data_IF_590568337876
#
_entry.id   IF_590568337876
#
_cell.length_a   1.000
_cell.length_b   1.000
_cell.length_c   1.000
_cell.angle_alpha   90.00
_cell.angle_beta   90.00
_cell.angle_gamma   90.00
#
_symmetry.space_group_name_H-M   'P 1'
#
loop_
_entity.id
_entity.type
_entity.pdbx_description
1 polymer ?
#
# COMPACT_ATOMS: atom_id res chain seq x y z
N UNK A 1 -0.86 -14.51 29.97
CA UNK A 1 -2.04 -14.43 29.10
C UNK A 1 -2.00 -15.68 28.20
N UNK A 2 -3.18 -15.77 27.14
CA UNK A 2 -3.04 -16.76 26.22
C UNK A 2 -2.39 -16.57 24.88
N UNK A 3 -2.02 -17.27 24.29
CA UNK A 3 -1.63 -17.00 23.15
C UNK A 3 -2.00 -17.06 21.56
N UNK A 4 -2.75 -16.22 20.92
CA UNK A 4 -3.25 -16.46 19.87
C UNK A 4 -2.62 -16.67 18.58
N UNK A 5 -3.43 -17.08 17.25
CA UNK A 5 -3.33 -17.39 16.65
C UNK A 5 -2.20 -16.12 15.75
N UNK A 6 -1.09 -16.56 15.33
CA UNK A 6 -0.47 -15.17 14.65
C UNK A 6 -0.83 -14.66 13.12
N UNK A 7 -2.03 -14.80 12.50
CA UNK A 7 -2.69 -14.28 11.75
C UNK A 7 -4.07 -14.23 12.27
N UNK A 8 -4.45 -13.93 13.39
CA UNK A 8 -5.45 -13.24 13.68
C UNK A 8 -6.76 -13.92 14.21
N UNK A 9 -6.57 -15.31 13.36
CA UNK A 9 -7.58 -15.70 12.99
C UNK A 9 -8.68 -16.62 14.56
N UNK A 10 -8.25 -16.29 15.57
CA UNK A 10 -8.62 -16.66 17.31
C UNK A 10 -9.65 -15.55 17.27
N UNK A 11 -9.70 -14.34 16.71
CA UNK A 11 -10.56 -13.31 17.08
C UNK A 11 -11.53 -13.57 16.14
N UNK A 12 -11.88 -13.99 14.65
CA UNK A 12 -12.96 -14.17 13.59
C UNK A 12 -13.93 -14.67 14.33
N UNK A 13 -15.67 -14.17 14.39
CA UNK A 13 -16.33 -14.35 14.70
C UNK A 13 -17.44 -15.09 13.83
N UNK A 14 -17.03 -14.32 12.58
CA UNK A 14 -18.08 -14.88 11.34
C UNK A 14 -17.54 -14.47 10.08
N UNK A 15 -17.29 -15.73 9.04
CA UNK A 15 -17.69 -17.17 9.41
C UNK A 15 -16.27 -17.82 10.09
N UNK A 16 -16.68 -18.56 11.02
CA UNK A 16 -15.85 -19.28 11.75
C UNK A 16 -14.82 -19.69 10.73
N UNK A 17 -13.29 -20.27 11.30
CA UNK A 17 -12.33 -20.44 10.27
C UNK A 17 -11.71 -19.57 9.00
N UNK A 18 -12.63 -18.41 8.48
CA UNK A 18 -12.00 -17.38 7.86
C UNK A 18 -10.40 -16.44 8.62
N UNK A 19 -10.13 -15.56 7.88
CA UNK A 19 -8.81 -14.81 7.63
C UNK A 19 -9.50 -13.35 8.62
N UNK A 20 -8.69 -13.10 9.09
CA UNK A 20 -9.48 -11.64 9.78
C UNK A 20 -9.93 -10.54 8.82
N UNK A 21 -9.56 -10.40 7.42
CA UNK A 21 -9.81 -9.44 6.57
C UNK A 21 -10.77 -10.15 5.73
N UNK A 22 -11.23 -11.67 5.16
CA UNK A 22 -12.56 -11.41 4.38
C UNK A 22 -13.67 -11.70 5.90
N UNK A 23 -13.24 -11.47 7.01
CA UNK A 23 -14.40 -11.86 7.56
C UNK A 23 -15.27 -10.98 7.82
N UNK A 24 -17.04 -11.07 8.07
CA UNK A 24 -18.16 -10.15 8.08
C UNK A 24 -17.35 -9.77 9.65
N UNK A 25 -17.04 -10.77 10.64
CA UNK A 25 -16.75 -9.74 11.73
C UNK A 25 -15.69 -10.39 12.62
N UNK A 26 -14.71 -9.68 13.55
CA UNK A 26 -13.85 -10.01 14.29
C UNK A 26 -14.18 -9.79 15.73
N UNK A 27 -13.91 -10.15 16.73
CA UNK A 27 -13.67 -9.46 17.84
C UNK A 27 -12.31 -8.22 18.00
N UNK A 28 -13.30 -7.06 18.35
CA UNK A 28 -12.70 -6.00 18.91
C UNK A 28 -12.60 -6.06 20.53
N UNK A 29 -12.67 -7.06 21.21
CA UNK A 29 -12.09 -6.71 22.64
C UNK A 29 -10.58 -6.62 22.52
N UNK A 30 -10.15 -5.58 23.22
CA UNK A 30 -9.37 -4.42 23.42
C UNK A 30 -8.50 -5.38 24.26
N UNK A 31 -8.50 -5.96 25.51
CA UNK A 31 -7.44 -7.63 25.63
C UNK A 31 -6.66 -8.11 25.04
N UNK A 32 -5.73 -7.76 25.17
CA UNK A 32 -4.55 -8.70 24.46
C UNK A 32 -3.95 -10.02 24.50
N UNK A 33 -3.83 -10.88 23.51
CA UNK A 33 -3.20 -11.91 24.05
C UNK A 33 -1.80 -11.80 23.89
N UNK A 34 -0.94 -12.87 24.20
CA UNK A 34 0.81 -12.42 24.78
C UNK A 34 1.49 -12.38 23.60
N UNK A 35 0.73 -12.26 22.16
CA UNK A 35 1.60 -12.38 20.59
C UNK A 35 0.46 -10.75 20.18
N UNK A 36 0.18 -9.99 20.71
CA UNK A 36 -0.70 -9.07 20.13
C UNK A 36 0.05 -7.42 20.68
N UNK A 37 -0.13 -6.47 19.91
CA UNK A 37 -0.15 -5.57 20.30
C UNK A 37 -1.22 -4.13 20.84
N UNK A 38 -1.34 -3.90 21.49
CA UNK A 38 -2.38 -2.53 21.58
C UNK A 38 -2.04 -1.06 21.19
N UNK A 39 -2.35 -0.65 20.62
CA UNK A 39 -2.27 0.40 19.99
C UNK A 39 -3.58 1.40 20.70
N UNK A 40 -3.06 2.46 20.86
CA UNK A 40 -3.73 3.94 21.00
C UNK A 40 -3.66 4.76 19.75
N UNK A 41 -4.66 5.00 19.22
CA UNK A 41 -4.66 5.70 17.85
C UNK A 41 -4.80 6.93 17.68
N UNK A 42 -4.12 7.63 17.29
CA UNK A 42 -4.42 8.81 16.67
C UNK A 42 -5.24 9.50 15.53
N UNK A 43 -4.95 8.21 14.38
CA UNK A 43 -5.31 8.62 13.03
C UNK A 43 -5.99 7.40 12.50
N UNK A 44 -7.20 7.20 11.72
CA UNK A 44 -7.51 6.63 10.69
C UNK A 44 -7.18 7.08 9.68
N UNK A 45 -6.18 6.48 8.53
CA UNK A 45 -5.91 7.14 7.29
C UNK A 45 -6.78 6.42 6.40
N UNK A 46 -8.09 6.15 5.99
CA UNK A 46 -9.18 5.53 5.24
C UNK A 46 -8.67 5.40 4.24
N UNK A 47 -8.89 4.43 3.26
CA UNK A 47 -8.51 4.37 1.90
C UNK A 47 -9.18 5.25 0.86
N UNK A 48 -8.38 6.00 -0.13
CA UNK A 48 -9.04 6.90 -1.35
C UNK A 48 -10.33 6.35 -1.66
N UNK A 49 -10.62 5.11 -1.70
CA UNK A 49 -11.60 4.78 -2.94
C UNK A 49 -12.74 4.74 -1.66
N UNK A 50 -12.51 4.16 -0.33
CA UNK A 50 -13.63 3.73 0.40
C UNK A 50 -13.91 5.31 0.97
N UNK A 51 -12.88 6.32 1.44
CA UNK A 51 -13.35 7.70 1.71
C UNK A 51 -14.53 8.18 0.65
N UNK A 52 -14.11 8.13 -0.66
CA UNK A 52 -14.74 8.97 -1.97
C UNK A 52 -16.42 8.38 -1.91
N UNK A 53 -16.20 6.97 -1.66
CA UNK A 53 -17.55 6.35 -1.76
C UNK A 53 -18.43 6.89 -0.28
N UNK A 54 -17.78 6.83 0.80
CA UNK A 54 -18.45 7.31 1.85
C UNK A 54 -19.08 8.80 1.75
N UNK A 55 -18.34 9.44 1.04
CA UNK A 55 -18.34 10.94 1.06
C UNK A 55 -19.36 11.21 -0.21
N UNK A 56 -18.97 9.98 -0.89
CA UNK A 56 -20.84 10.17 -1.76
C UNK A 56 -22.15 9.67 -1.47
N UNK A 57 -21.97 8.76 -0.43
CA UNK A 57 -22.97 8.32 0.24
C UNK A 57 -23.87 9.22 1.27
N UNK A 58 -22.65 9.73 1.61
CA UNK A 58 -23.03 10.79 2.64
C UNK A 58 -24.01 12.36 2.37
N UNK A 59 -23.52 12.53 0.75
CA UNK A 59 -23.77 13.74 0.26
C UNK A 59 -22.78 14.52 0.56
N UNK A 60 -21.19 14.34 0.85
CA UNK A 60 -20.63 15.70 1.50
C UNK A 60 -20.56 15.76 3.18
N UNK A 61 -21.87 14.67 3.85
CA UNK A 61 -22.20 15.35 5.06
C UNK A 61 -20.99 14.80 5.95
N UNK A 62 -20.44 15.70 6.97
CA UNK A 62 -19.15 15.09 7.67
C UNK A 62 -20.11 14.28 8.80
N UNK A 63 -21.04 14.39 9.09
CA UNK A 63 -21.55 13.94 10.46
C UNK A 63 -22.58 12.28 9.85
N UNK A 64 -22.48 12.70 8.73
CA UNK A 64 -23.05 11.40 8.13
C UNK A 64 -21.36 10.16 7.88
N UNK A 65 -20.59 10.79 7.57
CA UNK A 65 -19.31 9.93 7.49
C UNK A 65 -18.88 9.47 8.77
N UNK A 66 -19.09 10.42 9.59
CA UNK A 66 -18.40 9.47 11.29
C UNK A 66 -19.61 8.25 11.41
N UNK A 67 -21.12 9.19 10.98
CA UNK A 67 -21.78 7.85 11.58
C UNK A 67 -21.61 6.45 10.74
N UNK A 68 -21.20 6.51 10.05
CA UNK A 68 -21.29 5.35 8.64
C UNK A 68 -20.00 5.34 9.28
N UNK A 69 -18.69 5.30 9.87
CA UNK A 69 -17.64 4.77 9.97
C UNK A 69 -18.02 4.30 11.57
N UNK A 70 -18.58 4.67 12.32
CA UNK A 70 -18.85 3.95 13.61
C UNK A 70 -19.76 2.93 13.86
N UNK A 71 -20.99 3.00 12.59
CA UNK A 71 -21.70 1.90 12.68
C UNK A 71 -21.14 0.89 11.60
N UNK A 72 -20.23 0.65 10.56
CA UNK A 72 -18.63 0.11 10.03
C UNK A 72 -17.90 -0.69 11.13
N UNK A 73 -17.71 -0.17 11.93
CA UNK A 73 -16.83 -0.61 13.03
C UNK A 73 -17.26 -1.49 14.13
N UNK A 74 -18.73 -0.70 14.27
CA UNK A 74 -19.21 -2.18 15.50
C UNK A 74 -19.56 -2.83 14.95
N UNK A 75 -20.43 -2.79 13.34
CA UNK A 75 -20.78 -3.92 13.31
C UNK A 75 -19.98 -5.31 12.78
N UNK A 76 -18.28 -4.70 12.23
CA UNK A 76 -17.83 -5.28 11.71
C UNK A 76 -16.84 -5.65 12.61
N UNK A 77 -16.58 -4.83 13.50
CA UNK A 77 -15.10 -5.03 14.61
C UNK A 77 -14.03 -4.34 13.99
N UNK A 78 -14.24 -4.24 12.91
CA UNK A 78 -13.07 -3.49 11.74
C UNK A 78 -13.71 -2.40 11.43
N UNK A 79 -12.72 -1.28 10.76
CA UNK A 79 -13.02 -0.89 9.20
C UNK A 79 -12.55 -1.01 8.34
N UNK A 80 -13.68 -2.01 7.72
CA UNK A 80 -13.81 -2.28 6.17
C UNK A 80 -14.98 -1.90 5.74
N UNK A 81 -15.28 -0.83 4.76
CA UNK A 81 -15.85 -0.64 3.82
C UNK A 81 -16.65 -1.58 3.04
N UNK A 82 -17.99 -1.99 3.07
CA UNK A 82 -18.64 -3.30 2.69
C UNK A 82 -18.87 -2.92 1.30
N UNK A 83 -18.57 -1.76 0.39
CA UNK A 83 -18.71 -1.54 -1.12
C UNK A 83 -17.48 -1.58 -1.68
N UNK A 84 -16.13 -1.04 -1.13
CA UNK A 84 -15.12 -1.42 -1.90
C UNK A 84 -14.03 -2.47 -0.65
N UNK A 85 -14.34 -3.34 -0.12
CA UNK A 85 -13.68 -3.71 0.55
C UNK A 85 -12.43 -3.69 1.44
N UNK A 86 -12.15 -2.29 1.55
CA UNK A 86 -10.96 -1.92 1.63
C UNK A 86 -11.25 -1.03 3.66
N UNK A 87 -10.48 -0.33 3.89
CA UNK A 87 -9.68 0.00 5.47
C UNK A 87 -9.10 0.71 5.01
N UNK A 88 -7.85 1.27 4.87
CA UNK A 88 -6.68 1.99 5.29
C UNK A 88 -5.83 1.57 5.93
N UNK A 89 -5.39 2.51 6.77
CA UNK A 89 -4.20 2.47 7.99
C UNK A 89 -4.67 3.21 9.15
N UNK A 90 -3.53 2.62 9.87
CA UNK A 90 -3.63 3.79 11.26
C UNK A 90 -2.54 4.30 11.11
N UNK A 91 -2.56 5.45 12.56
CA UNK A 91 -1.41 5.74 13.12
C UNK A 91 -1.68 5.89 14.56
N UNK A 92 -1.07 5.20 15.59
CA UNK A 92 -1.13 5.78 17.00
C UNK A 92 0.40 5.65 17.72
N UNK A 93 0.31 4.95 19.15
CA UNK A 93 1.13 5.07 19.92
C UNK A 93 1.10 3.44 20.54
N UNK A 94 1.98 2.65 20.55
CA UNK A 94 2.09 1.52 21.80
C UNK A 94 1.39 1.63 22.68
N UNK A 95 0.83 1.42 23.18
CA UNK A 95 -0.05 0.94 24.81
C UNK A 95 0.87 0.29 25.57
N UNK A 96 0.50 -1.31 24.77
CA UNK A 96 0.88 -2.58 25.30
C UNK A 96 1.64 -3.26 24.22
N UNK A 97 2.47 -4.30 24.67
CA UNK A 97 2.89 -5.54 23.86
C UNK A 97 3.09 -6.81 25.02
N UNK A 98 2.73 -7.89 24.03
CA UNK A 98 1.95 -9.06 24.65
C UNK A 98 3.84 -10.11 24.96
N UNK A 99 3.46 -10.57 25.98
CA UNK A 99 4.95 -11.18 26.81
C UNK A 99 5.89 -11.70 25.27
N UNK A 100 4.92 -12.66 24.71
CA UNK A 100 5.87 -13.22 23.92
C UNK A 100 6.70 -12.27 21.92
N UNK A 101 6.10 -11.40 22.68
CA UNK A 101 7.03 -10.21 21.47
C UNK A 101 7.53 -9.45 21.93
N UNK A 102 8.08 -8.74 23.21
CA UNK A 102 8.30 -7.92 24.03
C UNK A 102 10.05 -7.73 23.92
N UNK A 103 10.81 -9.13 23.65
CA UNK A 103 12.01 -9.41 23.29
C UNK A 103 12.51 -9.80 22.35
N UNK A 104 11.71 -9.92 20.78
CA UNK A 104 11.49 -10.26 19.61
C UNK A 104 11.06 -9.77 18.67
N UNK A 105 10.61 -8.29 18.93
CA UNK A 105 10.93 -7.48 18.26
C UNK A 105 11.30 -6.08 18.33
N UNK A 106 11.69 -5.23 17.38
CA UNK A 106 12.34 -3.78 17.32
C UNK A 106 11.13 -2.35 17.55
N UNK A 107 10.20 -3.08 18.95
CA UNK A 107 9.09 -1.98 19.50
C UNK A 107 9.22 -2.07 20.66
N UNK A 108 8.76 -0.86 22.10
CA UNK A 108 8.99 -0.59 22.42
C UNK A 108 7.10 0.50 22.99
N UNK A 109 6.92 -0.06 24.52
CA UNK A 109 5.69 0.95 24.69
C UNK A 109 6.22 2.21 24.62
N UNK A 110 5.20 3.09 23.93
CA UNK A 110 5.50 4.91 23.65
C UNK A 110 5.56 5.35 21.99
N UNK A 111 6.51 4.08 21.45
CA UNK A 111 6.57 4.19 20.46
C UNK A 111 5.31 4.70 19.36
N UNK A 112 5.37 5.62 18.44
CA UNK A 112 4.87 5.86 17.34
C UNK A 112 4.89 5.09 16.19
N UNK A 113 3.70 4.37 15.46
CA UNK A 113 3.59 3.60 14.84
C UNK A 113 2.91 3.92 13.13
N UNK A 114 3.17 3.74 12.35
CA UNK A 114 2.26 3.73 11.20
C UNK A 114 1.88 2.26 10.77
N UNK A 115 0.49 1.61 10.54
CA UNK A 115 0.05 -0.24 10.76
C UNK A 115 0.65 0.23 9.36
N UNK A 116 1.88 -1.03 8.21
CA UNK A 116 1.58 -1.30 7.07
C UNK A 116 0.72 -2.46 6.66
N UNK A 117 -0.45 -2.62 7.53
CA UNK A 117 -1.77 -3.22 7.21
C UNK A 117 -2.71 -2.95 7.59
N UNK A 118 -3.84 -3.77 6.27
CA UNK A 118 -4.96 -2.48 5.97
C UNK A 118 -5.97 -2.21 7.75
N UNK A 119 -6.43 -1.56 7.86
CA UNK A 119 -7.54 -1.61 8.61
C UNK A 119 -8.73 -3.04 8.69
N UNK A 120 -9.13 -2.91 7.44
CA UNK A 120 -9.87 -3.99 7.27
C UNK A 120 -10.00 -5.55 7.52
N UNK A 121 -8.74 -5.82 8.09
CA UNK A 121 -8.20 -6.97 8.87
C UNK A 121 -7.71 -6.64 10.70
N UNK A 122 -7.51 -5.46 11.34
CA UNK A 122 -7.09 -5.14 12.40
C UNK A 122 -8.53 -4.57 13.40
N UNK A 123 -8.77 -5.49 14.55
CA UNK A 123 -9.29 -5.05 15.88
C UNK A 123 -9.51 -3.87 15.75
N UNK A 124 -10.41 -3.18 15.84
CA UNK A 124 -11.04 -1.88 16.00
C UNK A 124 -11.52 -1.20 17.12
N UNK A 125 -11.44 -0.49 17.86
CA UNK A 125 -12.56 0.31 18.35
C UNK A 125 -13.21 1.67 18.81
N UNK A 126 -13.40 2.05 18.15
CA UNK A 126 -13.94 3.96 18.35
C UNK A 126 -14.16 4.28 19.52
N UNK A 127 -13.67 4.99 20.20
CA UNK A 127 -14.76 5.74 21.67
C UNK A 127 -15.63 7.30 20.87
N UNK A 128 -14.51 7.86 20.24
CA UNK A 128 -15.59 8.83 19.68
C UNK A 128 -14.32 9.60 18.70
N UNK A 129 -15.08 9.80 17.08
CA UNK A 129 -14.57 10.75 16.62
C UNK A 129 -14.35 11.96 16.64
N UNK A 130 -13.14 12.62 16.64
CA UNK A 130 -12.72 13.79 16.81
C UNK A 130 -13.04 14.94 15.68
N UNK A 131 -12.07 14.64 14.90
CA UNK A 131 -12.47 15.75 13.84
C UNK A 131 -12.02 14.54 12.07
N UNK A 132 -12.75 15.28 11.29
CA UNK A 132 -12.70 14.48 9.75
C UNK A 132 -11.68 15.72 8.96
N UNK A 133 -10.92 15.20 8.04
CA UNK A 133 -10.15 16.33 7.42
C UNK A 133 -10.49 15.51 5.87
N UNK A 134 -11.19 15.75 5.04
CA UNK A 134 -11.88 15.07 3.86
C UNK A 134 -10.33 15.31 3.02
N UNK A 135 -9.73 16.26 2.78
CA UNK A 135 -8.83 16.38 1.86
C UNK A 135 -7.55 15.49 1.92
N UNK A 136 -7.81 15.21 3.00
CA UNK A 136 -6.42 13.92 3.16
C UNK A 136 -6.74 12.30 3.67
N UNK A 137 -8.01 12.43 2.71
CA UNK A 137 -8.90 11.04 3.32
C UNK A 137 -8.68 10.35 5.00
N UNK A 138 -8.59 11.49 5.96
CA UNK A 138 -8.19 11.20 7.14
C UNK A 138 -9.45 12.03 8.75
N UNK A 139 -8.87 10.44 9.48
CA UNK A 139 -9.91 10.14 10.45
C UNK A 139 -9.40 10.57 11.61
N UNK A 140 -9.57 11.81 12.57
CA UNK A 140 -9.21 12.05 14.25
C UNK A 140 -9.76 10.99 15.12
N UNK A 141 -9.53 10.31 16.27
CA UNK A 141 -10.35 9.47 17.16
C UNK A 141 -9.47 9.15 18.28
N UNK A 142 -10.50 9.24 19.46
CA UNK A 142 -9.99 8.50 20.88
C UNK A 142 -10.38 6.87 20.25
N UNK A 143 -9.09 6.20 20.53
CA UNK A 143 -9.59 4.51 20.21
C UNK A 143 -8.63 3.91 20.32
N UNK A 144 -8.93 2.63 19.78
CA UNK A 144 -7.57 1.34 20.12
C UNK A 144 -7.83 0.69 19.18
N UNK A 145 -6.54 0.56 18.83
CA UNK A 145 -6.58 -1.14 17.55
C UNK A 145 -5.49 -2.21 18.20
N UNK A 146 -5.79 -3.23 17.79
CA UNK A 146 -4.54 -4.84 17.88
C UNK A 146 -3.89 -4.93 16.75
N UNK A 147 -2.83 -4.91 17.12
CA UNK A 147 -1.87 -5.86 15.71
C UNK A 147 -1.50 -6.82 16.18
N UNK A 148 -1.89 -8.08 15.14
CA UNK A 148 -1.50 -9.29 15.54
C UNK A 148 0.24 -9.23 15.49
N UNK A 149 0.73 -10.84 15.75
CA UNK A 149 2.50 -11.16 15.59
C UNK A 149 2.86 -10.95 13.90
N UNK A 150 2.16 -11.42 13.17
CA UNK A 150 1.91 -11.05 11.11
C UNK A 150 2.25 -9.63 11.00
N UNK A 151 1.59 -8.64 12.15
CA UNK A 151 0.96 -7.35 11.74
C UNK A 151 2.44 -6.55 11.16
N UNK A 152 2.72 -5.69 10.13
CA UNK A 152 3.41 -5.08 9.93
C UNK A 152 2.99 -3.56 9.97
N UNK A 153 4.46 -3.01 10.24
CA UNK A 153 4.30 -1.68 11.24
C UNK A 153 5.33 -1.11 10.63
N UNK A 154 5.34 0.26 10.84
CA UNK A 154 7.18 1.33 10.85
C UNK A 154 6.76 1.83 11.92
N UNK A 155 7.93 2.27 12.79
CA UNK A 155 8.45 3.56 13.43
C UNK A 155 8.07 4.77 12.59
N UNK A 156 7.42 5.75 13.23
CA UNK A 156 7.21 6.83 12.53
C UNK A 156 8.71 7.75 12.70
N UNK A 157 9.54 8.16 11.61
CA UNK A 157 10.76 8.60 12.06
C UNK A 157 10.36 10.11 12.15
N UNK A 158 11.50 10.68 13.40
CA UNK A 158 11.65 11.76 14.17
C UNK A 158 11.70 13.02 12.86
N UNK A 159 12.24 12.96 11.95
CA UNK A 159 12.94 13.95 11.20
C UNK A 159 12.08 14.28 10.02
N UNK A 160 10.99 13.49 9.99
CA UNK A 160 9.71 14.43 8.74
C UNK A 160 8.23 14.22 9.10
N UNK A 161 7.84 15.57 8.57
CA UNK A 161 6.08 15.39 8.90
C UNK A 161 5.23 13.87 8.50
N UNK A 162 4.82 13.65 9.84
CA UNK A 162 4.14 12.76 9.49
C UNK A 162 2.89 12.34 8.08
N UNK A 163 2.81 13.06 7.53
CA UNK A 163 2.08 13.30 6.45
C UNK A 163 2.30 12.97 5.51
N UNK A 164 3.87 13.30 5.40
CA UNK A 164 5.13 13.00 4.29
C UNK A 164 5.37 11.48 4.87
N UNK A 165 5.55 11.12 6.01
CA UNK A 165 6.43 9.34 6.44
C UNK A 165 4.95 8.72 5.79
N UNK A 166 3.20 8.98 6.10
CA UNK A 166 2.79 8.05 5.64
C UNK A 166 2.66 7.98 3.97
N UNK A 167 2.82 9.16 3.31
CA UNK A 167 2.89 8.86 1.68
C UNK A 167 3.31 7.99 1.59
N UNK A 168 5.01 8.04 2.34
CA UNK A 168 5.91 6.69 1.43
C UNK A 168 5.24 5.54 1.97
N UNK A 169 5.17 5.69 3.31
CA UNK A 169 5.22 3.95 3.99
C UNK A 169 3.42 3.39 3.34
N UNK A 170 2.30 3.87 2.38
CA UNK A 170 1.22 3.77 1.94
C UNK A 170 2.16 2.95 0.63
N UNK A 171 2.87 3.14 0.16
CA UNK A 171 3.15 2.58 -1.11
C UNK A 171 4.98 1.62 -0.64
N UNK A 172 5.14 1.70 0.33
CA UNK A 172 6.37 0.89 0.88
C UNK A 172 6.40 -0.61 0.20
N UNK A 173 5.71 -1.26 -0.22
CA UNK A 173 5.72 -2.35 -0.56
C UNK A 173 6.69 -2.71 -1.79
N UNK A 174 6.45 -1.54 -2.71
CA UNK A 174 6.38 -1.25 -4.38
C UNK A 174 8.49 -1.49 -4.43
N UNK A 175 8.55 -0.60 -3.42
CA UNK A 175 10.34 -0.70 -3.92
C UNK A 175 10.98 -1.89 -3.11
N UNK A 176 10.35 -1.95 -1.73
CA UNK A 176 10.66 -3.51 -1.21
C UNK A 176 10.70 -4.68 -2.01
N UNK A 177 9.80 -4.53 -3.23
CA UNK A 177 9.82 -5.96 -4.05
C UNK A 177 10.83 -5.64 -5.08
N UNK A 178 10.71 -4.34 -5.19
CA UNK A 178 11.97 -3.98 -6.63
C UNK A 178 12.99 -4.31 -5.94
N UNK A 179 13.75 -3.80 -4.92
CA UNK A 179 15.18 -4.52 -3.68
C UNK A 179 15.14 -6.13 -3.96
N UNK A 180 13.85 -6.74 -4.19
CA UNK A 180 14.09 -8.71 -3.96
C UNK A 180 14.37 -9.15 -6.01
N UNK A 181 13.40 -8.29 -6.71
CA UNK A 181 13.52 -8.76 -7.85
C UNK A 181 14.63 -8.14 -9.07
N UNK A 182 14.71 -7.17 -8.63
CA UNK A 182 16.03 -6.91 -9.37
C UNK A 182 17.55 -6.85 -9.06
N UNK A 183 17.87 -7.29 -10.22
CA UNK A 183 19.61 -7.60 -9.78
C UNK A 183 20.47 -6.39 -10.83
N UNK A 184 21.92 -6.74 -10.20
CA UNK A 184 22.90 -5.83 -10.82
C UNK A 184 22.83 -6.09 -12.64
N UNK A 185 23.13 -5.54 -13.06
CA UNK A 185 23.15 -5.77 -14.53
C UNK A 185 21.60 -5.70 -14.95
N UNK A 186 20.36 -5.71 -14.56
CA UNK A 186 19.30 -6.04 -15.32
C UNK A 186 18.73 -4.54 -15.76
N UNK A 187 18.18 -4.68 -16.93
CA UNK A 187 17.52 -3.08 -17.95
C UNK A 187 15.99 -3.51 -17.26
N UNK A 188 15.66 -2.18 -16.57
CA UNK A 188 13.93 -1.90 -15.71
C UNK A 188 13.23 -1.31 -16.24
N UNK A 189 12.08 -1.51 -16.69
CA UNK A 189 10.99 -0.31 -17.40
C UNK A 189 9.85 -0.08 -15.70
N UNK A 190 9.74 0.75 -15.80
CA UNK A 190 8.81 1.87 -14.52
C UNK A 190 7.26 2.19 -15.14
N UNK A 191 6.61 1.44 -15.48
CA UNK A 191 5.11 2.34 -15.72
C UNK A 191 4.88 2.98 -14.76
N UNK A 192 4.12 4.37 -14.76
CA UNK A 192 4.06 5.32 -13.71
C UNK A 192 4.75 5.68 -12.88
N UNK A 193 6.24 5.79 -13.87
CA UNK A 193 7.53 6.16 -13.03
C UNK A 193 7.15 7.48 -12.39
N UNK A 194 6.03 8.38 -12.54
CA UNK A 194 6.39 9.62 -12.10
C UNK A 194 5.17 10.10 -10.88
N UNK A 195 4.88 8.86 -10.52
CA UNK A 195 3.49 8.55 -9.16
C UNK A 195 4.38 8.36 -8.08
N UNK A 196 3.96 8.21 -7.23
CA UNK A 196 4.77 8.25 -5.94
C UNK A 196 5.25 6.90 -5.43
N UNK A 197 4.77 5.39 -6.19
CA UNK A 197 5.66 4.50 -5.96
C UNK A 197 6.20 4.12 -7.00
N UNK A 198 6.13 4.61 -8.41
CA UNK A 198 7.38 4.74 -9.63
C UNK A 198 8.13 5.36 -9.15
N UNK A 199 7.99 6.36 -8.38
CA UNK A 199 9.15 7.34 -7.98
C UNK A 199 10.08 6.47 -7.63
N UNK A 200 9.65 6.39 -6.02
CA UNK A 200 10.61 5.44 -5.02
C UNK A 200 10.98 3.70 -5.93
N UNK A 201 10.22 3.48 -6.91
CA UNK A 201 10.35 1.82 -7.40
C UNK A 201 11.91 2.34 -8.29
N UNK A 202 11.68 3.62 -8.48
CA UNK A 202 12.48 3.92 -9.95
C UNK A 202 13.98 4.03 -9.19
N UNK A 203 14.36 4.88 -7.56
CA UNK A 203 15.38 4.99 -7.07
C UNK A 203 15.86 3.70 -6.68
N UNK A 204 15.11 3.34 -6.21
CA UNK A 204 15.47 1.37 -5.46
C UNK A 204 16.04 0.68 -6.59
N UNK A 205 15.34 0.79 -7.97
CA UNK A 205 15.61 0.28 -9.06
C UNK A 205 17.07 0.70 -9.91
N UNK A 206 17.78 1.78 -9.49
CA UNK A 206 18.84 3.04 -9.98
C UNK A 206 19.35 2.11 -8.97
N UNK A 207 19.81 1.84 -7.65
CA UNK A 207 20.65 1.03 -6.61
C UNK A 207 20.69 0.14 -7.14
N UNK A 208 19.92 -1.09 -7.09
CA UNK A 208 20.06 -2.20 -7.46
C UNK A 208 20.79 -2.71 -8.65
N UNK A 209 19.65 -2.24 -10.20
CA UNK A 209 20.78 -2.26 -11.56
C UNK A 209 22.55 -2.17 -11.19
N UNK A 210 22.89 -1.09 -10.45
CA UNK A 210 23.84 -0.95 -10.43
C UNK A 210 24.61 0.07 -11.71
N UNK A 211 25.95 -0.23 -11.78
CA UNK A 211 26.59 0.65 -12.69
C UNK A 211 26.45 -0.10 -14.44
N UNK A 212 25.68 -1.29 -14.18
CA UNK A 212 25.79 -2.75 -15.71
C UNK A 212 24.28 -2.29 -15.88
N UNK A 213 23.35 -2.02 -15.41
CA UNK A 213 21.81 -2.08 -15.68
C UNK A 213 21.38 -0.76 -15.97
N UNK A 214 20.20 -0.88 -16.26
CA UNK A 214 19.46 0.59 -16.74
C UNK A 214 17.86 0.56 -16.42
N UNK A 215 17.37 1.78 -15.75
CA UNK A 215 16.48 2.26 -15.52
C UNK A 215 15.62 3.12 -16.49
N UNK A 216 14.75 2.90 -17.05
CA UNK A 216 13.72 3.02 -17.64
C UNK A 216 12.22 3.59 -17.38
N UNK A 217 12.09 4.79 -17.08
CA UNK A 217 10.90 5.70 -16.82
C UNK A 217 9.84 5.92 -17.85
N UNK A 218 8.69 5.34 -17.38
CA UNK A 218 7.54 5.92 -18.17
C UNK A 218 7.27 7.25 -17.68
N UNK A 219 6.93 8.31 -18.44
CA UNK A 219 5.81 9.47 -18.41
C UNK A 219 5.03 9.99 -19.40
N UNK A 220 4.02 10.23 -19.21
CA UNK A 220 2.85 10.28 -19.74
C UNK A 220 2.63 11.54 -20.71
N UNK A 221 3.49 12.68 -20.70
CA UNK A 221 3.69 13.98 -21.17
C UNK A 221 5.08 14.64 -21.08
N UNK A 222 5.36 15.50 -21.60
CA UNK A 222 6.67 16.43 -21.88
C UNK A 222 6.99 16.79 -20.41
N UNK A 223 6.15 17.85 -19.55
CA UNK A 223 5.93 18.25 -18.61
C UNK A 223 6.54 17.16 -16.99
N UNK A 224 6.03 15.61 -17.42
CA UNK A 224 5.99 14.34 -16.39
C UNK A 224 7.73 14.02 -17.05
N UNK A 225 7.43 14.39 -17.82
CA UNK A 225 9.21 13.65 -18.02
C UNK A 225 9.99 14.40 -18.20
N UNK A 226 10.21 15.99 -18.22
CA UNK A 226 11.28 17.01 -17.64
C UNK A 226 11.35 16.86 -16.02
N UNK A 227 9.89 16.31 -15.22
CA UNK A 227 9.93 16.43 -13.82
C UNK A 227 10.92 15.02 -13.36
N UNK A 228 10.57 13.81 -13.98
CA UNK A 228 11.53 12.77 -13.71
C UNK A 228 12.66 12.78 -13.92
N UNK A 229 13.03 13.82 -15.16
CA UNK A 229 14.44 13.10 -15.68
C UNK A 229 15.43 14.31 -14.21
N UNK A 230 14.49 15.57 -13.58
CA UNK A 230 15.05 16.33 -13.08
C UNK A 230 15.44 15.38 -11.37
N UNK A 231 14.66 14.56 -11.25
CA UNK A 231 14.67 13.37 -10.10
C UNK A 231 16.09 12.77 -9.88
N UNK A 232 16.76 12.31 -11.11
CA UNK A 232 17.71 11.96 -11.68
C UNK A 232 17.82 10.43 -11.30
N UNK A 233 16.87 9.75 -11.17
CA UNK A 233 15.94 8.12 -10.57
C UNK A 233 15.62 7.34 -11.66
N UNK A 234 15.90 7.23 -13.26
CA UNK A 234 15.79 6.76 -13.77
C UNK A 234 17.63 7.34 -15.07
N UNK A 235 17.70 6.28 -15.44
CA UNK A 235 18.88 6.27 -16.47
C UNK A 235 18.15 6.93 -17.60
N UNK A 236 16.95 6.50 -18.20
CA UNK A 236 16.48 6.94 -19.00
C UNK A 236 14.81 7.51 -19.29
N UNK A 237 13.75 8.22 -19.98
CA UNK A 237 12.86 8.32 -20.03
C UNK A 237 12.15 8.67 -21.06
N UNK A 238 11.06 7.68 -21.15
CA UNK A 238 10.42 7.25 -22.36
C UNK A 238 9.33 8.33 -22.30
N UNK A 239 8.17 9.02 -23.27
CA UNK A 239 7.17 9.21 -23.26
C UNK A 239 5.72 8.90 -24.27
N UNK A 240 5.66 7.86 -23.38
CA UNK A 240 4.90 6.76 -23.85
C UNK A 240 3.36 6.85 -23.53
N UNK A 241 2.04 6.77 -24.36
CA UNK A 241 0.85 6.10 -24.29
C UNK A 241 0.78 4.17 -23.64
N UNK A 242 0.51 4.72 -22.09
CA UNK A 242 0.63 3.08 -21.31
C UNK A 242 -0.63 2.58 -21.46
N UNK A 243 -1.56 3.02 -22.79
CA UNK A 243 -3.15 2.10 -23.09
C UNK A 243 -2.96 1.95 -24.22
N UNK A 244 -1.37 1.50 -25.15
CA UNK A 244 -1.05 1.53 -26.43
C UNK A 244 0.38 0.48 -26.07
N UNK A 245 0.19 -0.99 -25.62
CA UNK A 245 1.27 -1.42 -25.71
C UNK A 245 2.69 -1.63 -26.86
N UNK A 246 2.08 -1.49 -28.22
CA UNK A 246 3.09 -0.99 -29.00
C UNK A 246 3.76 -0.10 -29.63
N UNK A 247 2.91 0.89 -29.23
CA UNK A 247 4.04 2.16 -28.67
C UNK A 247 4.72 2.28 -27.05
N UNK A 248 4.95 1.03 -26.07
CA UNK A 248 5.40 1.04 -25.49
C UNK A 248 6.77 0.44 -25.75
N UNK A 249 6.29 -0.84 -25.98
CA UNK A 249 7.37 -1.57 -26.93
C UNK A 249 8.43 -0.89 -28.11
N UNK A 250 7.94 0.33 -28.42
CA UNK A 250 8.65 0.42 -29.71
C UNK A 250 9.39 1.65 -29.07
N UNK A 251 8.60 2.56 -28.31
CA UNK A 251 9.78 3.65 -27.33
C UNK A 251 10.90 2.87 -26.45
N UNK A 252 10.46 1.86 -26.01
CA UNK A 252 11.39 0.81 -25.22
C UNK A 252 12.83 0.50 -25.91
N UNK A 253 12.46 -0.27 -27.01
CA UNK A 253 13.42 -0.96 -28.14
C UNK A 253 14.14 0.16 -28.66
N UNK A 254 13.67 2.00 -29.06
CA UNK A 254 14.37 2.75 -29.44
C UNK A 254 15.48 3.48 -28.58
N UNK A 255 15.25 3.23 -26.63
CA UNK A 255 16.41 3.87 -25.91
C UNK A 255 17.25 2.76 -25.72
N UNK A 256 16.73 1.22 -26.06
CA UNK A 256 17.18 0.74 -25.58
C UNK A 256 18.33 -1.03 -26.00
N UNK A 257 18.83 -0.17 -27.67
CA UNK A 257 19.53 -1.12 -28.21
C UNK A 257 18.98 -2.55 -29.36
N UNK A 258 17.16 -2.08 -29.03
CA UNK A 258 16.70 -2.96 -29.91
C UNK A 258 16.22 -4.44 -28.61
N UNK A 259 16.58 -3.97 -27.73
CA UNK A 259 16.36 -4.89 -26.95
C UNK A 259 15.17 -5.36 -25.66
N UNK A 260 14.30 -5.30 -25.42
CA UNK A 260 13.25 -5.60 -24.76
C UNK A 260 14.13 -5.55 -23.51
N UNK A 261 13.44 -5.23 -22.00
CA UNK A 261 13.49 -5.13 -20.42
C UNK A 261 13.73 -6.36 -20.14
N UNK A 262 14.43 -6.65 -19.14
CA UNK A 262 14.08 -7.86 -18.00
C UNK A 262 13.75 -7.81 -17.17
N UNK A 263 12.79 -6.78 -16.66
CA UNK A 263 11.92 -6.47 -15.83
C UNK A 263 11.10 -4.94 -16.12
N UNK A 264 9.52 -5.39 -15.88
CA UNK A 264 8.56 -4.23 -16.20
C UNK A 264 7.97 -4.63 -14.29
N UNK A 265 7.74 -2.79 -14.04
CA UNK A 265 7.40 -2.81 -12.89
C UNK A 265 5.96 -1.68 -13.27
N UNK A 266 4.80 -2.39 -13.00
CA UNK A 266 3.30 -1.58 -13.52
C UNK A 266 3.32 -0.67 -11.61
N UNK A 267 2.87 0.33 -11.97
CA UNK A 267 2.99 1.55 -10.28
C UNK A 267 1.70 2.08 -10.98
N UNK A 268 0.34 1.64 -12.23
CA UNK A 268 -0.30 2.80 -12.47
C UNK A 268 -1.50 2.65 -11.80
N UNK A 269 -2.19 3.26 -11.31
CA UNK A 269 -3.61 3.35 -11.64
C UNK A 269 -4.45 3.22 -12.03
N UNK A 270 -4.55 3.31 -12.98
CA UNK A 270 -5.93 3.09 -14.35
C UNK A 270 -5.41 1.37 -14.83
N UNK A 271 -7.07 1.82 -15.10
CA UNK A 271 -6.80 0.04 -15.60
C UNK A 271 -6.64 -0.12 -17.25
N UNK A 272 -6.51 -1.04 -17.99
CA UNK A 272 -6.00 -1.94 -19.22
C UNK A 272 -4.17 -1.44 -19.43
N UNK A 273 -3.20 -1.39 -18.79
CA UNK A 273 -2.05 -1.02 -18.93
C UNK A 273 -1.34 -2.81 -18.58
N UNK A 274 -1.59 -3.94 -18.48
CA UNK A 274 -1.49 -5.17 -18.36
C UNK A 274 -0.46 -5.22 -19.80
N UNK A 275 -1.12 -5.46 -20.89
CA UNK A 275 -0.26 -5.85 -21.84
C UNK A 275 1.23 -4.44 -22.03
N UNK A 276 1.06 -3.56 -22.24
CA UNK A 276 2.03 -2.79 -22.07
C UNK A 276 2.89 -2.62 -21.32
N UNK A 277 3.17 -3.69 -19.65
CA UNK A 277 4.02 -4.24 -18.89
C UNK A 277 4.24 -5.64 -19.57
N UNK A 278 3.52 -6.21 -20.19
CA UNK A 278 3.89 -7.78 -20.82
C UNK A 278 4.80 -7.29 -21.95
N UNK A 279 4.35 -6.77 -22.65
CA UNK A 279 4.98 -6.66 -24.32
C UNK A 279 6.55 -6.25 -24.63
N UNK A 280 6.70 -5.83 -23.39
CA UNK A 280 8.34 -4.78 -23.64
C UNK A 280 9.19 -6.35 -22.75
N UNK A 281 8.60 -6.88 -22.10
CA UNK A 281 9.88 -7.87 -21.31
C UNK A 281 10.15 -8.80 -22.31
N UNK A 282 11.05 -8.96 -22.68
CA UNK A 282 11.93 -10.22 -22.61
C UNK A 282 11.24 -11.72 -22.32
N UNK A 283 11.39 -12.48 -23.01
CA UNK A 283 11.30 -13.84 -22.84
C UNK A 283 12.42 -14.41 -21.47
N UNK A 284 11.06 -14.94 -20.22
CA UNK A 284 11.63 -15.53 -19.21
C UNK A 284 11.88 -13.92 -18.43
N UNK A 285 11.68 -13.01 -18.67
CA UNK A 285 11.22 -11.79 -17.96
C UNK A 285 10.53 -11.79 -16.46
N UNK A 286 10.25 -10.72 -16.33
CA UNK A 286 9.48 -10.48 -15.23
C UNK A 286 8.53 -9.28 -15.19
N UNK A 287 7.29 -9.67 -15.06
CA UNK A 287 6.52 -8.74 -14.65
C UNK A 287 5.84 -8.15 -13.28
N UNK A 288 6.11 -7.03 -12.68
CA UNK A 288 5.10 -7.18 -11.50
C UNK A 288 4.45 -6.19 -11.44
N UNK A 289 3.00 -6.15 -11.02
CA UNK A 289 1.53 -5.23 -10.82
C UNK A 289 1.83 -4.69 -9.64
N UNK A 290 2.08 -3.74 -9.20
CA UNK A 290 2.17 -3.11 -7.97
C UNK A 290 0.38 -2.61 -7.58
N UNK A 291 0.06 -2.14 -8.86
CA UNK A 291 -1.29 -1.75 -8.71
C UNK A 291 -2.69 -2.79 -8.81
N UNK A 292 -3.65 -2.48 -8.01
CA UNK A 292 -5.08 -2.51 -7.34
C UNK A 292 -5.55 -2.67 -8.88
N UNK A 293 -5.31 -1.55 -9.89
CA UNK A 293 -6.04 -1.52 -10.61
C UNK A 293 -5.80 -2.56 -11.98
N UNK A 294 -5.05 -3.39 -11.47
CA UNK A 294 -4.43 -4.76 -12.37
C UNK A 294 -5.66 -5.70 -12.54
N UNK A 295 -6.10 -5.93 -13.81
CA UNK A 295 -6.78 -7.59 -14.03
C UNK A 295 -6.06 -8.63 -14.07
N UNK A 296 -6.52 -9.66 -13.47
CA UNK A 296 -5.51 -10.87 -13.76
C UNK A 296 -5.55 -11.24 -14.85
N UNK A 297 -7.29 -11.51 -15.18
CA UNK A 297 -7.61 -12.26 -16.06
C UNK A 297 -7.07 -10.99 -17.69
N UNK A 298 -6.90 -10.28 -17.40
CA UNK A 298 -6.25 -9.20 -18.33
C UNK A 298 -4.33 -10.22 -18.43
N UNK A 299 -4.15 -9.68 -17.73
CA UNK A 299 -2.86 -9.96 -17.92
C UNK A 299 -2.86 -11.69 -18.20
N UNK A 300 -3.27 -12.44 -17.76
CA UNK A 300 -3.42 -13.82 -17.56
C UNK A 300 -3.74 -14.01 -19.29
N UNK A 301 -4.35 -13.56 -19.99
CA UNK A 301 -5.09 -14.06 -21.17
C UNK A 301 -3.90 -13.54 -22.34
N UNK A 302 -3.61 -12.32 -22.20
CA UNK A 302 -2.83 -11.32 -22.61
C UNK A 302 -0.99 -11.94 -23.00
N UNK A 303 -0.36 -12.45 -21.93
CA UNK A 303 0.46 -13.41 -21.40
C UNK A 303 1.02 -14.83 -22.73
#
# INVERSE_FOLDING_TARGET
MKRGNKYGTHRVIDPVGSLPQPALKISNDMTIFDNEILVDVDYLNIDSASFTQLNEEAGGSIEKIKSKILEIVQERGKMQNPVTGSGGMLIGKVEKIGSELRDRIDLKVGDKIATLVSLSLTPLKIEKILKINPEIDRVEIEGKAVLFESGIYAKLPGDMENTLALAALDVAGAPAQVKKLVKEGDTVLILGATGKSGLMCSYMAKKMVGNKGKVIGQARNKARAEFLIATDFCHEVIIANVLNPTNILDEVLSINDGKEVDIAINCLSIPNSELSSILPVRDEGIVYFFSMATSFTKAALGA
#
